data_IF_356773955161
#
_entry.id   IF_356773955161
#
_cell.length_a   1.000
_cell.length_b   1.000
_cell.length_c   1.000
_cell.angle_alpha   90.00
_cell.angle_beta   90.00
_cell.angle_gamma   90.00
#
_symmetry.space_group_name_H-M   'P 1'
#
loop_
_entity.id
_entity.type
_entity.pdbx_description
1 polymer ?
#
# COMPACT_ATOMS: atom_id res chain seq x y z
N UNK A 1 27.38 -36.06 26.75
CA UNK A 1 27.22 -35.70 25.49
C UNK A 1 25.71 -35.74 25.22
N UNK A 2 25.19 -36.88 25.67
CA UNK A 2 23.54 -36.85 25.78
C UNK A 2 22.83 -35.57 25.95
N UNK A 3 23.09 -34.69 26.77
CA UNK A 3 22.12 -33.39 27.31
C UNK A 3 22.36 -32.21 26.20
N UNK A 4 23.51 -32.28 25.36
CA UNK A 4 23.80 -31.24 24.65
C UNK A 4 23.40 -31.68 22.97
N UNK A 5 22.69 -33.20 23.07
CA UNK A 5 22.58 -34.05 21.74
C UNK A 5 20.91 -33.20 21.99
N UNK A 6 20.09 -33.38 23.35
CA UNK A 6 18.84 -33.18 23.29
C UNK A 6 18.46 -31.68 23.54
N UNK A 7 19.14 -30.52 23.58
CA UNK A 7 18.77 -29.29 23.00
C UNK A 7 19.04 -29.10 21.94
N UNK A 8 19.75 -29.61 21.03
CA UNK A 8 19.90 -29.40 19.65
C UNK A 8 18.95 -29.63 18.99
N UNK A 9 18.14 -31.09 19.27
CA UNK A 9 16.84 -31.66 18.79
C UNK A 9 15.82 -30.58 19.18
N UNK A 10 15.60 -30.09 20.75
CA UNK A 10 14.87 -29.43 20.40
C UNK A 10 14.65 -27.85 20.10
N UNK A 11 15.53 -27.26 19.69
CA UNK A 11 16.29 -26.12 19.09
C UNK A 11 15.07 -26.41 17.80
N UNK A 12 15.62 -27.47 17.10
CA UNK A 12 15.32 -27.55 15.97
C UNK A 12 13.96 -27.60 15.66
N UNK A 13 13.21 -28.52 16.50
CA UNK A 13 11.28 -28.27 17.15
C UNK A 13 11.38 -27.06 17.07
N UNK A 14 11.54 -25.94 17.96
CA UNK A 14 10.63 -25.51 18.21
C UNK A 14 10.84 -24.30 17.04
N UNK A 15 12.42 -24.48 16.16
CA UNK A 15 12.07 -23.64 14.79
C UNK A 15 11.52 -24.75 14.11
N UNK A 16 10.92 -25.47 13.61
CA UNK A 16 10.08 -26.12 12.72
C UNK A 16 8.70 -25.90 13.00
N UNK A 17 8.08 -25.56 14.19
CA UNK A 17 7.08 -25.14 14.92
C UNK A 17 6.81 -23.38 13.89
N UNK A 18 7.82 -22.62 15.20
CA UNK A 18 7.97 -21.38 14.31
C UNK A 18 7.96 -20.64 13.20
N UNK A 19 8.21 -21.96 11.92
CA UNK A 19 8.12 -21.52 10.52
C UNK A 19 6.80 -22.30 9.99
N UNK A 20 6.31 -23.55 10.54
CA UNK A 20 4.74 -23.85 10.11
C UNK A 20 4.04 -22.41 10.71
N UNK A 21 3.95 -21.47 12.14
CA UNK A 21 3.33 -20.62 12.29
C UNK A 21 3.18 -18.86 11.57
N UNK A 22 4.82 -19.30 10.87
CA UNK A 22 4.78 -17.38 10.25
C UNK A 22 3.79 -18.11 9.37
N UNK A 23 4.13 -19.27 8.48
CA UNK A 23 3.04 -19.99 6.73
C UNK A 23 2.05 -20.04 7.85
N UNK A 24 1.55 -20.29 8.23
CA UNK A 24 0.01 -20.48 8.97
C UNK A 24 -0.39 -18.84 8.72
N UNK A 25 0.18 -18.11 9.20
CA UNK A 25 -0.22 -16.01 9.49
C UNK A 25 -0.13 -15.65 7.96
N UNK A 26 0.87 -16.37 7.26
CA UNK A 26 1.34 -15.81 6.17
C UNK A 26 -0.37 -15.85 5.46
N UNK A 27 -0.89 -17.54 4.95
CA UNK A 27 -2.27 -17.79 4.82
C UNK A 27 -3.23 -17.00 4.80
N UNK A 28 -3.17 -16.32 6.28
CA UNK A 28 -4.13 -15.90 6.75
C UNK A 28 -4.13 -14.68 6.46
N UNK A 29 -2.96 -14.05 6.86
CA UNK A 29 -2.92 -12.17 6.16
C UNK A 29 -2.77 -11.64 4.98
N UNK A 30 -2.03 -12.67 3.85
CA UNK A 30 -2.45 -12.27 2.92
C UNK A 30 -3.71 -11.44 2.14
N UNK A 31 -4.96 -12.65 2.19
CA UNK A 31 -5.72 -11.91 1.49
C UNK A 31 -6.65 -11.49 2.33
N UNK A 32 -6.62 -11.05 3.72
CA UNK A 32 -6.77 -9.62 3.91
C UNK A 32 -5.85 -8.59 4.10
N UNK A 33 -4.75 -8.39 3.42
CA UNK A 33 -3.89 -7.32 2.88
C UNK A 33 -4.52 -7.13 1.90
N UNK A 34 -4.34 -7.77 0.97
CA UNK A 34 -5.20 -7.72 -0.29
C UNK A 34 -6.74 -6.77 -0.23
N UNK A 35 -7.52 -7.76 -0.02
CA UNK A 35 -8.85 -6.42 0.28
C UNK A 35 -8.64 -5.18 0.88
N UNK A 36 -7.80 -5.09 1.95
CA UNK A 36 -7.25 -4.21 2.41
C UNK A 36 -7.10 -3.28 1.30
N UNK A 37 -6.17 -3.32 0.41
CA UNK A 37 -5.62 -2.79 -0.42
C UNK A 37 -6.55 -2.40 -1.55
N UNK A 38 -7.31 -3.50 -2.06
CA UNK A 38 -8.29 -2.95 -2.99
C UNK A 38 -9.58 -2.02 -2.33
N UNK A 39 -9.82 -2.79 -1.27
CA UNK A 39 -11.10 -1.46 -0.67
C UNK A 39 -10.67 -0.08 -0.91
N UNK A 40 -9.47 0.24 -0.21
CA UNK A 40 -8.21 1.47 -0.83
C UNK A 40 -8.36 1.95 -1.73
N UNK A 41 -8.09 1.17 -2.89
CA UNK A 41 -7.93 1.55 -4.49
C UNK A 41 -9.14 1.90 -5.09
N UNK A 42 -10.30 1.07 -4.30
CA UNK A 42 -11.57 1.78 -5.23
C UNK A 42 -12.26 3.01 -4.20
N UNK A 43 -12.01 3.16 -2.96
CA UNK A 43 -12.23 4.64 -2.49
C UNK A 43 -11.44 5.37 -3.61
N UNK A 44 -10.15 5.51 -3.09
CA UNK A 44 -8.96 6.14 -4.36
C UNK A 44 -9.71 6.54 -5.51
N UNK A 45 -10.18 6.05 -6.23
CA UNK A 45 -11.11 5.91 -7.77
C UNK A 45 -12.46 6.56 -7.81
N UNK A 46 -12.78 6.40 -6.58
CA UNK A 46 -14.37 6.85 -6.84
C UNK A 46 -13.75 8.39 -6.29
N UNK A 47 -12.74 8.73 -5.38
CA UNK A 47 -12.56 10.32 -5.14
C UNK A 47 -11.65 10.94 -6.19
N UNK A 48 -11.09 9.70 -7.41
CA UNK A 48 -9.65 10.43 -8.19
C UNK A 48 -11.01 11.03 -9.97
N UNK A 49 -12.44 10.74 -9.14
CA UNK A 49 -13.54 10.52 -10.30
C UNK A 49 -13.41 12.10 -10.83
N UNK A 50 -13.45 13.53 -9.97
CA UNK A 50 -13.41 14.33 -11.14
C UNK A 50 -11.63 14.75 -12.07
N UNK A 51 -10.78 13.95 -12.17
CA UNK A 51 -9.87 13.52 -12.99
C UNK A 51 -10.34 12.53 -14.20
N UNK A 52 -11.52 12.06 -14.17
CA UNK A 52 -11.73 11.41 -15.51
C UNK A 52 -12.09 11.33 -16.52
N UNK A 53 -12.17 12.90 -17.27
CA UNK A 53 -12.04 13.59 -18.46
C UNK A 53 -10.67 12.69 -18.95
N UNK A 54 -9.63 12.30 -18.57
CA UNK A 54 -8.36 11.88 -19.15
C UNK A 54 -8.37 10.29 -18.61
N UNK A 55 -8.73 10.33 -17.18
CA UNK A 55 -9.06 8.91 -16.73
C UNK A 55 -7.81 8.20 -16.32
N UNK A 56 -6.48 8.75 -16.85
CA UNK A 56 -5.19 8.08 -16.54
C UNK A 56 -4.84 8.37 -15.25
N UNK A 57 -5.30 9.08 -14.71
CA UNK A 57 -5.16 9.00 -12.73
C UNK A 57 -5.54 7.82 -12.15
N UNK A 58 -7.19 7.68 -12.25
CA UNK A 58 -7.93 6.46 -11.93
C UNK A 58 -6.93 5.33 -12.31
N UNK A 59 -7.18 5.22 -13.72
CA UNK A 59 -6.26 4.13 -13.96
C UNK A 59 -4.66 3.57 -13.31
N UNK A 60 -3.83 4.81 -12.94
CA UNK A 60 -2.96 4.50 -12.58
C UNK A 60 -2.90 3.84 -11.00
N UNK A 61 -3.84 4.14 -10.83
CA UNK A 61 -4.13 3.79 -9.22
C UNK A 61 -3.97 1.97 -9.20
N UNK A 62 -2.90 1.62 -8.42
CA UNK A 62 -2.50 -0.25 -8.52
C UNK A 62 -2.31 -0.90 -7.21
N UNK A 63 -3.04 -1.53 -6.53
CA UNK A 63 -2.53 -2.61 -5.28
C UNK A 63 -1.44 -3.46 -5.76
N UNK A 64 -0.29 -3.25 -5.13
CA UNK A 64 0.88 -4.56 -5.89
C UNK A 64 0.69 -4.93 -4.07
N UNK A 65 0.31 -6.66 -4.80
CA UNK A 65 0.43 -7.56 -3.44
C UNK A 65 1.29 -7.93 -2.27
N UNK A 66 1.63 -8.87 -1.50
CA UNK A 66 3.07 -9.22 -1.24
C UNK A 66 3.68 -9.85 -1.70
N UNK A 67 4.88 -9.73 -2.12
CA UNK A 67 6.26 -9.91 -2.77
C UNK A 67 5.84 -9.44 -4.17
N UNK A 68 5.08 -8.75 -4.07
CA UNK A 68 5.34 -8.23 -5.99
C UNK A 68 5.67 -6.83 -6.27
N UNK A 69 6.01 -6.45 -6.81
CA UNK A 69 6.62 -5.16 -7.21
C UNK A 69 6.00 -4.30 -8.08
N UNK A 70 5.68 -2.56 -7.49
CA UNK A 70 5.14 -1.29 -8.12
C UNK A 70 5.06 -1.44 -9.23
N UNK A 71 4.38 -0.96 -9.62
CA UNK A 71 4.73 -0.52 -11.43
C UNK A 71 5.55 0.85 -11.12
N UNK A 72 6.08 1.16 -12.69
CA UNK A 72 7.53 2.26 -12.94
C UNK A 72 6.41 3.20 -12.64
N UNK A 73 7.88 3.88 -12.19
CA UNK A 73 7.52 5.41 -11.20
C UNK A 73 6.36 5.73 -10.13
N UNK A 74 5.87 4.43 -9.73
CA UNK A 74 4.56 4.62 -9.27
C UNK A 74 4.93 4.86 -7.42
N UNK A 75 6.51 5.02 -7.44
CA UNK A 75 7.08 4.95 -5.97
C UNK A 75 8.30 5.90 -6.14
N UNK A 76 8.01 7.42 -5.49
CA UNK A 76 9.68 7.97 -5.31
C UNK A 76 10.19 8.22 -7.23
N UNK A 77 8.77 8.42 -8.28
CA UNK A 77 9.34 8.02 -9.24
C UNK A 77 10.39 6.69 -9.95
N UNK A 78 10.66 5.87 -9.02
CA UNK A 78 11.27 4.69 -9.67
C UNK A 78 9.73 3.32 -9.46
N UNK A 79 10.47 2.35 -8.90
CA UNK A 79 9.68 1.16 -8.34
C UNK A 79 9.89 0.39 -7.06
N UNK A 80 9.28 -0.01 -6.23
CA UNK A 80 9.45 -0.48 -4.98
C UNK A 80 9.05 -2.30 -4.78
N UNK A 81 9.42 -3.24 -4.45
CA UNK A 81 9.26 -4.83 -4.37
C UNK A 81 8.54 -4.22 -3.04
N UNK A 82 6.80 -5.16 -2.58
CA UNK A 82 6.10 -4.90 -1.37
C UNK A 82 7.03 -6.46 -0.45
N UNK A 83 7.24 -5.92 0.59
CA UNK A 83 7.50 -6.89 1.74
C UNK A 83 6.43 -8.07 1.75
N UNK A 84 6.93 -9.39 2.17
CA UNK A 84 5.92 -10.64 2.52
C UNK A 84 4.63 -10.68 3.09
N UNK A 85 4.58 -9.07 4.23
CA UNK A 85 3.15 -9.19 4.81
C UNK A 85 2.71 -7.74 4.45
N UNK A 86 3.00 -6.92 3.44
CA UNK A 86 2.97 -5.74 2.90
C UNK A 86 2.24 -5.68 1.80
N UNK A 87 1.18 -4.74 1.74
CA UNK A 87 0.30 -4.24 0.55
C UNK A 87 0.90 -2.72 -0.01
N UNK A 88 1.04 -2.44 -1.77
CA UNK A 88 1.37 -0.85 -1.70
C UNK A 88 0.22 -0.42 -2.43
N UNK A 89 -0.86 0.27 -1.76
CA UNK A 89 -1.60 1.01 -2.98
C UNK A 89 -0.56 2.55 -3.14
N UNK A 90 -0.50 2.36 -4.55
CA UNK A 90 0.08 3.23 -5.52
C UNK A 90 -0.69 3.89 -6.54
N UNK A 91 -0.09 5.71 -7.08
CA UNK A 91 -0.76 6.32 -8.05
C UNK A 91 -0.06 7.10 -9.01
N UNK A 92 -0.22 6.76 -9.83
CA UNK A 92 0.70 7.28 -10.81
C UNK A 92 2.21 6.15 -11.59
N UNK A 93 2.16 6.36 -12.77
CA UNK A 93 3.27 5.60 -13.28
C UNK A 93 3.53 6.29 -14.61
N UNK A 94 4.43 5.99 -15.71
CA UNK A 94 4.94 6.16 -16.51
C UNK A 94 4.13 7.58 -17.41
N UNK A 95 2.85 7.50 -17.48
CA UNK A 95 1.73 8.46 -18.37
C UNK A 95 1.11 9.17 -17.14
N UNK A 96 1.33 8.89 -15.91
CA UNK A 96 0.65 9.85 -14.91
C UNK A 96 1.47 9.80 -13.89
N UNK A 97 2.49 11.18 -14.15
CA UNK A 97 3.51 11.48 -13.11
C UNK A 97 3.10 12.81 -12.14
N UNK A 98 1.77 13.30 -12.31
CA UNK A 98 1.17 14.25 -11.63
C UNK A 98 0.47 14.36 -10.91
N UNK A 99 -0.09 13.18 -10.06
CA UNK A 99 -0.89 12.52 -9.04
C UNK A 99 -1.06 13.24 -7.56
N UNK A 100 0.76 13.25 -7.28
CA UNK A 100 0.94 14.52 -6.17
C UNK A 100 0.52 15.54 -6.57
N UNK A 101 0.53 16.22 -7.62
CA UNK A 101 0.12 17.29 -7.84
C UNK A 101 -1.25 17.76 -7.47
N UNK A 102 -2.11 16.45 -8.12
CA UNK A 102 -3.38 16.40 -7.85
C UNK A 102 -3.93 16.67 -6.73
N UNK A 103 -2.92 15.58 -5.50
CA UNK A 103 -3.45 15.50 -4.59
C UNK A 103 -3.22 16.74 -3.45
N UNK A 104 -2.06 17.51 -3.85
CA UNK A 104 -1.33 18.36 -3.18
C UNK A 104 -2.08 19.89 -3.90
N UNK A 105 -2.53 20.02 -4.99
CA UNK A 105 -2.40 20.86 -5.63
C UNK A 105 -1.34 21.89 -6.46
N UNK A 106 -0.85 23.01 -6.51
CA UNK A 106 -0.10 23.95 -6.83
C UNK A 106 0.01 25.41 -6.82
N UNK A 107 1.11 25.42 -6.00
CA UNK A 107 0.82 26.86 -6.39
C UNK A 107 0.75 28.09 -7.69
N UNK A 108 1.09 29.60 -7.86
CA UNK A 108 0.83 30.26 -8.54
C UNK A 108 2.09 30.33 -9.20
N UNK A 109 2.37 30.25 -10.02
CA UNK A 109 3.44 30.27 -11.11
C UNK A 109 3.48 31.61 -12.19
N UNK A 110 4.39 31.78 -12.16
CA UNK A 110 4.69 32.96 -13.30
C UNK A 110 5.83 32.49 -14.26
N UNK A 111 5.48 33.06 -15.59
CA UNK A 111 6.56 33.15 -16.59
C UNK A 111 7.57 34.35 -16.49
N UNK A 112 8.58 34.35 -17.00
CA UNK A 112 9.76 35.26 -17.29
C UNK A 112 9.19 36.51 -17.47
N UNK A 113 7.93 36.52 -18.13
CA UNK A 113 7.56 38.15 -18.28
C UNK A 113 6.74 38.52 -17.07
N UNK A 114 6.34 37.92 -16.12
CA UNK A 114 5.64 38.32 -14.88
C UNK A 114 4.29 37.86 -15.11
N UNK A 115 4.10 36.97 -16.44
CA UNK A 115 2.65 36.55 -16.27
C UNK A 115 2.13 35.13 -15.86
N UNK A 116 0.78 35.40 -15.14
CA UNK A 116 0.87 33.83 -14.63
C UNK A 116 0.34 33.06 -15.34
N UNK A 117 1.08 31.39 -15.16
CA UNK A 117 1.01 29.96 -15.43
C UNK A 117 -0.33 29.72 -15.14
N UNK A 118 -0.68 30.58 -14.18
CA UNK A 118 -1.96 29.84 -13.14
C UNK A 118 -1.41 28.46 -11.82
N UNK A 119 -2.90 28.68 -11.66
CA UNK A 119 -2.65 28.00 -10.15
C UNK A 119 -3.73 26.26 -10.35
N UNK A 120 -3.64 25.25 -9.98
CA UNK A 120 -4.27 23.96 -9.65
C UNK A 120 -5.00 23.94 -8.25
N UNK A 121 -6.49 23.85 -7.92
CA UNK A 121 -6.88 24.02 -6.64
C UNK A 121 -6.77 22.14 -6.37
N UNK A 122 -6.09 21.46 -4.99
CA UNK A 122 -5.86 20.81 -4.86
C UNK A 122 -7.22 20.02 -4.59
N UNK A 123 -7.30 18.80 -5.51
CA UNK A 123 -8.56 17.54 -5.38
C UNK A 123 -7.95 15.97 -4.87
N UNK A 124 -7.92 16.01 -3.12
CA UNK A 124 -6.90 14.97 -2.55
C UNK A 124 -8.08 13.92 -2.51
N UNK A 125 -7.38 12.76 -2.86
CA UNK A 125 -7.71 11.43 -3.02
C UNK A 125 -7.54 10.52 -2.47
N UNK A 126 -6.08 10.30 -2.44
CA UNK A 126 -5.37 9.56 -1.60
C UNK A 126 -5.53 9.70 0.20
N UNK A 127 -5.31 11.10 0.46
CA UNK A 127 -5.18 11.03 1.79
C UNK A 127 -6.76 10.91 2.56
N UNK A 128 -7.85 11.38 1.60
CA UNK A 128 -9.16 11.26 2.43
C UNK A 128 -9.12 9.93 2.15
N UNK A 129 -9.39 9.05 1.20
CA UNK A 129 -9.09 7.38 1.27
C UNK A 129 -8.40 6.84 2.29
N UNK A 130 -7.50 6.88 2.43
CA UNK A 130 -6.69 6.54 3.35
C UNK A 130 -7.46 6.69 4.82
N UNK A 131 -7.80 8.31 5.28
CA UNK A 131 -8.29 8.22 6.02
C UNK A 131 -9.29 7.66 6.45
N UNK A 132 -10.20 7.29 5.72
CA UNK A 132 -11.44 6.35 5.35
C UNK A 132 -11.36 5.30 6.10
N UNK A 133 -10.82 4.52 5.26
CA UNK A 133 -10.22 2.90 5.50
C UNK A 133 -9.07 2.52 6.50
N UNK A 134 -8.33 3.71 7.27
CA UNK A 134 -7.55 3.59 7.62
C UNK A 134 -7.59 2.53 9.09
N UNK A 135 -8.67 2.69 10.28
CA UNK A 135 -9.67 2.18 11.05
C UNK A 135 -10.25 1.08 10.87
N UNK A 136 -10.76 0.42 9.57
CA UNK A 136 -10.98 -0.97 9.40
C UNK A 136 -10.15 -1.64 8.96
N UNK A 137 -8.68 -1.05 8.33
CA UNK A 137 -7.62 -1.89 7.91
C UNK A 137 -7.19 -2.49 9.64
N UNK A 138 -6.76 -1.25 10.07
CA UNK A 138 -6.28 -1.54 11.42
C UNK A 138 -7.01 -2.31 11.70
N UNK A 139 -8.12 -2.81 12.13
CA UNK A 139 -9.03 -3.53 12.75
C UNK A 139 -8.84 -4.79 12.34
N UNK A 140 -9.24 -4.99 10.68
CA UNK A 140 -9.22 -6.31 9.96
C UNK A 140 -7.93 -7.08 10.32
N UNK A 141 -6.46 -6.31 10.32
CA UNK A 141 -5.37 -7.10 11.10
C UNK A 141 -5.08 -7.81 12.12
N UNK A 142 -5.76 -6.40 13.21
CA UNK A 142 -5.25 -6.77 14.38
C UNK A 142 -6.33 -8.33 14.96
N UNK A 143 -7.40 -8.08 14.17
CA UNK A 143 -8.19 -9.32 14.46
C UNK A 143 -7.30 -10.94 14.44
N UNK A 144 -6.71 -10.53 12.87
CA UNK A 144 -5.84 -11.89 12.52
C UNK A 144 -4.53 -12.25 13.65
N UNK A 145 -3.79 -10.84 14.12
CA UNK A 145 -2.99 -11.54 14.49
C UNK A 145 -2.86 -11.16 15.81
N UNK A 146 -4.26 -10.77 17.00
CA UNK A 146 -4.50 -10.66 18.15
C UNK A 146 -4.30 -12.71 18.45
N UNK A 147 -3.56 -12.64 19.52
CA UNK A 147 -3.85 -13.98 19.70
C UNK A 147 -4.80 -14.60 20.25
N UNK A 148 -5.36 -16.05 20.13
CA UNK A 148 -6.26 -16.28 20.92
C UNK A 148 -6.78 -16.05 22.22
N UNK A 149 -7.60 -15.55 22.47
CA UNK A 149 -8.21 -14.78 23.73
C UNK A 149 -8.58 -16.55 24.47
N UNK A 150 -7.34 -17.17 25.65
CA UNK A 150 -8.08 -18.30 25.75
C UNK A 150 -8.53 -17.77 27.56
#
# INVERSE_FOLDING_TARGET
>A
MAQRRQYVIGADDIARKFERAKIAAAEKLRPALVKSGEELAADMRQLAESSRRSGDLIESIHVTGPGETTPAHSADGGQRKAGEYEVLVTSGDSDTRHSHLVEGGTDERQHKDGTPTGRMPAKPFFNPAYRLNRTRIRRRLQRITAPPVT
#
